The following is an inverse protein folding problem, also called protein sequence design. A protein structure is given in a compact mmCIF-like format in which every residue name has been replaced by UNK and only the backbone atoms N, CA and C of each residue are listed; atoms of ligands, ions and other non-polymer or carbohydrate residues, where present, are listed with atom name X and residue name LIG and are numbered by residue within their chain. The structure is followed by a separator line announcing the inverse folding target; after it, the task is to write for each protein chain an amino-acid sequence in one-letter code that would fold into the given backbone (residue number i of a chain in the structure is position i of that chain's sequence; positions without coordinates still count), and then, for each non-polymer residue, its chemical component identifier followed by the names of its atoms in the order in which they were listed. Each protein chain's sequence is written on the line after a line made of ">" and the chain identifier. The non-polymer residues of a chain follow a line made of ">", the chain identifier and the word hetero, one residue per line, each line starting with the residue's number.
data_IF_489766708860
#
_entry.id   IF_489766708860
#
_cell.length_a   1.000
_cell.length_b   1.000
_cell.length_c   1.000
_cell.angle_alpha   90.00
_cell.angle_beta   90.00
_cell.angle_gamma   90.00
#
_symmetry.space_group_name_H-M   'P 1'
#
loop_
_entity.id
_entity.type
_entity.pdbx_description
1 polymer ?
#
# COMPACT_ATOMS: atom_id res chain seq x y z
N UNK A 1 23.42 -5.79 -7.34
CA UNK A 1 24.03 -6.50 -8.46
C UNK A 1 22.70 -5.94 -9.47
N UNK A 2 23.04 -6.00 -10.91
CA UNK A 2 21.90 -5.34 -11.64
C UNK A 2 20.74 -6.90 -11.78
N UNK A 3 21.30 -7.95 -11.67
CA UNK A 3 20.23 -8.82 -11.64
C UNK A 3 19.17 -9.06 -10.46
N UNK A 4 19.68 -8.60 -8.91
CA UNK A 4 18.94 -8.45 -8.32
C UNK A 4 17.55 -7.48 -8.56
N UNK A 5 17.79 -6.00 -8.80
CA UNK A 5 17.04 -5.05 -9.56
C UNK A 5 15.76 -5.62 -10.55
N UNK A 6 16.12 -6.45 -11.36
CA UNK A 6 15.83 -7.10 -12.68
C UNK A 6 15.01 -8.29 -11.63
N UNK A 7 14.94 -9.33 -10.67
CA UNK A 7 14.03 -9.96 -10.16
C UNK A 7 13.16 -9.47 -9.35
N UNK A 8 13.41 -8.26 -8.86
CA UNK A 8 12.26 -7.30 -7.94
C UNK A 8 11.37 -6.59 -8.93
N UNK A 9 11.84 -6.01 -9.93
CA UNK A 9 11.12 -5.19 -10.98
C UNK A 9 9.77 -6.21 -11.44
N UNK A 10 9.98 -7.47 -11.80
CA UNK A 10 9.56 -8.55 -12.41
C UNK A 10 7.90 -9.05 -10.87
N UNK A 11 8.45 -9.34 -9.81
CA UNK A 11 7.72 -9.26 -9.07
C UNK A 11 6.53 -8.13 -8.82
N UNK A 12 7.02 -6.72 -8.69
CA UNK A 12 6.43 -5.84 -8.45
C UNK A 12 5.23 -5.37 -9.79
N UNK A 13 5.42 -5.53 -10.95
CA UNK A 13 5.00 -5.07 -12.16
C UNK A 13 3.83 -6.29 -11.96
N UNK A 14 4.21 -8.07 -11.79
CA UNK A 14 3.13 -8.54 -11.99
C UNK A 14 2.15 -8.53 -10.81
N UNK A 15 2.46 -8.02 -9.59
CA UNK A 15 0.99 -7.78 -8.67
C UNK A 15 0.61 -6.35 -8.62
N UNK A 16 0.98 -5.53 -9.65
CA UNK A 16 0.58 -4.37 -10.55
C UNK A 16 -1.02 -4.58 -11.32
N UNK A 17 -0.25 -5.62 -12.46
CA UNK A 17 -1.29 -5.85 -13.55
C UNK A 17 -1.83 -6.94 -13.17
N UNK A 18 -1.62 -8.10 -12.29
CA UNK A 18 -2.54 -9.03 -11.77
C UNK A 18 -3.55 -8.65 -10.76
N UNK A 19 -3.45 -7.81 -10.23
CA UNK A 19 -4.56 -6.85 -8.97
C UNK A 19 -5.83 -6.62 -9.77
N UNK A 20 -6.58 -7.31 -9.34
CA UNK A 20 -8.69 -7.11 -10.19
C UNK A 20 -8.48 -5.28 -9.73
N UNK A 21 -8.17 -4.98 -8.72
CA UNK A 21 -8.43 -3.43 -8.53
C UNK A 21 -7.20 -2.81 -7.53
N UNK A 22 -6.85 -1.80 -7.96
CA UNK A 22 -5.95 -0.37 -7.51
C UNK A 22 -6.40 0.59 -6.42
N UNK A 23 -6.20 0.50 -5.19
CA UNK A 23 -6.81 1.46 -4.73
C UNK A 23 -5.48 3.05 -4.17
N UNK A 24 -5.86 4.15 -4.32
CA UNK A 24 -4.89 5.13 -3.55
C UNK A 24 -5.41 5.69 -2.33
N UNK A 25 -5.13 5.43 -1.69
CA UNK A 25 -5.21 5.71 -0.01
C UNK A 25 -4.87 7.54 0.36
N UNK A 26 -5.47 8.20 0.57
CA UNK A 26 -4.66 9.81 0.39
C UNK A 26 -5.33 10.35 1.65
N UNK A 27 -4.34 11.20 2.24
CA UNK A 27 -4.57 12.33 3.44
C UNK A 27 -5.03 13.63 3.14
N UNK A 28 -6.10 14.09 3.32
CA UNK A 28 -6.52 15.70 3.56
C UNK A 28 -6.07 16.12 4.93
N UNK A 29 -4.83 16.95 4.54
CA UNK A 29 -4.61 17.79 6.42
C UNK A 29 -5.55 19.01 6.80
N UNK A 30 -6.18 19.31 5.20
CA UNK A 30 -7.43 20.15 5.72
C UNK A 30 -9.13 19.75 6.06
N UNK A 31 -8.90 18.48 5.91
CA UNK A 31 -10.73 18.14 6.39
C UNK A 31 -10.56 18.09 7.80
N UNK A 32 -12.14 18.58 8.03
CA UNK A 32 -11.83 18.70 9.82
C UNK A 32 -12.17 20.76 10.37
N UNK A 33 -11.24 21.18 9.44
CA UNK A 33 -10.94 22.52 9.72
C UNK A 33 -9.91 22.90 10.73
N UNK A 34 -9.31 24.12 11.21
CA UNK A 34 -8.09 24.79 11.80
C UNK A 34 -8.23 23.85 13.31
N UNK A 35 -9.16 23.38 13.42
CA UNK A 35 -9.79 23.39 15.30
C UNK A 35 -9.87 21.68 15.70
N UNK A 36 -9.58 20.80 14.64
CA UNK A 36 -9.56 19.30 15.12
C UNK A 36 -8.87 19.14 16.33
N UNK A 37 -10.21 18.42 17.27
CA UNK A 37 -8.81 18.02 18.93
C UNK A 37 -8.38 17.43 18.61
N UNK A 38 -7.02 17.06 18.54
CA UNK A 38 -6.35 15.91 18.92
C UNK A 38 -4.90 16.27 17.73
N UNK A 39 -5.27 16.50 16.56
CA UNK A 39 -4.50 16.95 15.36
C UNK A 39 -3.16 18.19 15.85
N UNK A 40 -4.11 18.99 16.57
CA UNK A 40 -2.88 20.12 17.41
C UNK A 40 -2.20 19.70 18.09
N UNK A 41 -1.95 18.65 18.92
CA UNK A 41 -0.70 17.82 19.38
C UNK A 41 -0.30 16.82 19.08
N UNK A 42 -0.89 16.24 18.25
CA UNK A 42 0.25 15.17 17.37
C UNK A 42 -0.03 15.07 16.06
N UNK A 43 0.68 16.32 15.35
CA UNK A 43 0.50 16.58 14.13
C UNK A 43 0.58 15.30 12.94
N UNK A 44 1.04 14.29 13.45
CA UNK A 44 1.20 13.17 12.41
C UNK A 44 -0.46 12.23 13.06
N UNK A 45 -1.36 12.34 13.41
CA UNK A 45 -2.22 11.68 14.31
C UNK A 45 -3.03 11.14 13.07
N UNK A 46 -3.69 12.62 12.15
CA UNK A 46 -3.96 11.85 11.00
C UNK A 46 -3.31 10.69 10.20
N UNK A 47 -1.77 11.10 9.82
CA UNK A 47 -1.34 10.00 9.42
C UNK A 47 -1.66 8.63 9.74
N UNK A 48 -1.20 8.48 11.23
CA UNK A 48 -1.82 7.04 12.16
C UNK A 48 -3.23 6.55 12.03
N UNK A 49 -3.73 7.34 11.44
CA UNK A 49 -5.68 7.16 11.68
C UNK A 49 -5.42 6.88 10.29
N UNK A 50 -4.55 6.82 8.83
CA UNK A 50 -5.03 6.41 7.47
C UNK A 50 -3.90 5.18 7.51
N UNK A 51 -2.93 4.95 8.25
CA UNK A 51 -2.46 3.85 8.55
C UNK A 51 -3.46 2.64 9.33
N UNK A 52 -4.22 3.04 10.39
CA UNK A 52 -4.87 1.85 11.38
C UNK A 52 -6.16 1.65 10.38
N UNK A 53 -6.50 2.64 9.34
CA UNK A 53 -7.57 2.26 8.46
C UNK A 53 -7.03 1.18 7.10
N UNK A 54 -5.96 1.48 6.72
CA UNK A 54 -5.51 0.36 6.07
C UNK A 54 -5.14 -0.72 6.57
N UNK A 55 -5.03 -1.26 7.46
CA UNK A 55 -4.84 -2.22 8.38
C UNK A 55 -6.13 -2.99 8.07
N UNK A 56 -6.66 -2.19 8.66
CA UNK A 56 -8.26 -2.47 9.15
C UNK A 56 -9.08 -2.82 7.47
N UNK A 57 -8.61 -2.37 6.75
CA UNK A 57 -9.07 -2.79 5.46
C UNK A 57 -8.05 -3.98 4.75
N UNK A 58 -7.13 -4.41 5.15
CA UNK A 58 -6.45 -5.41 5.02
C UNK A 58 -6.86 -6.56 5.74
N UNK A 59 -6.96 -6.42 7.51
CA UNK A 59 -7.88 -7.95 7.68
C UNK A 59 -9.16 -8.07 7.18
N UNK A 60 -10.03 -6.60 7.15
CA UNK A 60 -11.27 -7.26 6.21
C UNK A 60 -11.27 -7.88 4.98
N UNK A 61 -10.30 -7.77 4.08
CA UNK A 61 -10.22 -8.24 2.58
C UNK A 61 -10.05 -9.68 3.15
N UNK A 62 -8.99 -10.24 4.49
CA UNK A 62 -8.36 -11.31 4.72
C UNK A 62 -9.60 -12.01 5.03
N UNK A 63 -10.44 -11.43 6.09
CA UNK A 63 -11.50 -12.68 6.08
C UNK A 63 -12.80 -12.58 4.74
N UNK A 64 -12.89 -11.90 3.84
CA UNK A 64 -13.55 -12.06 2.65
C UNK A 64 -12.76 -13.14 1.72
N UNK A 65 -11.08 -13.59 1.56
CA UNK A 65 -10.92 -14.02 1.26
C UNK A 65 -10.21 -13.34 0.02
N UNK A 66 -9.77 -11.83 -0.19
CA UNK A 66 -9.06 -11.24 -0.87
C UNK A 66 -8.12 -10.86 -0.05
N UNK A 67 -6.82 -10.69 -0.86
CA UNK A 67 -4.94 -10.56 -0.91
C UNK A 67 -5.54 -9.24 -0.82
N UNK A 68 -4.31 -8.28 -0.07
CA UNK A 68 -4.22 -6.72 0.04
C UNK A 68 -2.35 -6.87 -0.22
N UNK A 69 -1.85 -5.96 -1.38
CA UNK A 69 -0.65 -5.94 -1.53
C UNK A 69 -0.31 -4.32 -1.33
N UNK A 70 0.54 -4.02 -1.15
CA UNK A 70 1.23 -2.55 -0.43
C UNK A 70 2.46 -2.45 -1.82
N UNK A 71 2.25 -1.67 -2.34
CA UNK A 71 3.05 -1.10 -3.56
C UNK A 71 4.41 -0.50 -2.98
N UNK A 72 5.43 -0.52 -2.92
CA UNK A 72 6.13 0.30 -1.74
C UNK A 72 7.28 1.15 -2.66
N UNK A 73 6.84 1.36 -4.13
CA UNK A 73 8.20 1.83 -5.27
C UNK A 73 7.17 2.45 -5.72
N UNK A 74 6.71 4.03 -5.88
CA UNK A 74 6.26 4.86 -6.23
C UNK A 74 7.05 6.59 -5.83
N UNK A 75 6.67 7.37 -6.71
CA UNK A 75 6.67 8.78 -5.87
C UNK A 75 4.87 9.64 -5.70
N UNK A 76 4.75 10.02 -4.95
CA UNK A 76 3.58 10.51 -4.52
C UNK A 76 3.12 11.56 -5.83
N UNK A 77 4.27 11.97 -6.36
CA UNK A 77 3.44 13.39 -7.25
C UNK A 77 2.64 12.21 -8.77
N UNK A 78 3.45 11.16 -8.95
CA UNK A 78 3.24 10.23 -9.82
C UNK A 78 1.87 9.66 -9.28
N UNK A 79 1.07 9.20 -8.00
CA UNK A 79 0.03 8.99 -7.63
C UNK A 79 -0.60 9.79 -7.71
N UNK A 80 -0.69 10.99 -7.34
CA UNK A 80 -1.53 12.13 -7.55
C UNK A 80 -1.53 12.54 -8.94
N UNK A 81 -0.79 12.67 -9.60
CA UNK A 81 -1.61 12.92 -10.72
C UNK A 81 -2.24 11.53 -11.63
N UNK A 82 -1.72 10.77 -11.86
CA UNK A 82 -2.80 9.14 -11.95
C UNK A 82 -3.87 9.39 -11.59
N UNK A 83 -4.67 9.52 -10.17
CA UNK A 83 -5.66 9.68 -9.97
C UNK A 83 -6.62 10.91 -9.81
N UNK A 84 -5.82 11.90 -10.29
CA UNK A 84 -6.37 13.12 -10.46
C UNK A 84 -6.63 13.94 -8.58
N UNK A 85 -5.97 13.59 -7.61
CA UNK A 85 -6.14 13.96 -6.60
C UNK A 85 -5.27 15.33 -6.20
N UNK A 86 -6.03 15.95 -5.46
CA UNK A 86 -5.54 17.55 -5.50
C UNK A 86 -4.66 17.53 -4.62
N UNK A 87 -4.08 18.71 -4.86
CA UNK A 87 -2.26 19.03 -4.59
C UNK A 87 -2.44 19.31 -2.77
N UNK A 88 -3.45 19.17 -1.98
CA UNK A 88 -3.36 19.53 -0.67
C UNK A 88 -3.76 17.78 -0.12
N UNK A 89 -3.93 16.86 -0.68
CA UNK A 89 -3.87 15.92 -0.75
C UNK A 89 -2.74 15.03 -0.95
N UNK A 90 -2.43 14.25 0.43
CA UNK A 90 -1.21 13.60 0.51
C UNK A 90 -1.17 12.37 -0.13
N UNK A 91 -1.15 11.33 -1.35
CA UNK A 91 -1.34 9.83 -1.40
C UNK A 91 0.08 9.51 -0.06
N UNK A 92 -0.97 8.16 0.49
CA UNK A 92 -0.14 7.58 1.60
C UNK A 92 -0.03 6.48 1.27
N UNK A 93 -0.82 5.15 0.62
CA UNK A 93 -0.63 4.29 0.12
C UNK A 93 -1.34 4.12 -1.70
N UNK A 94 -0.10 3.08 -2.06
CA UNK A 94 -1.18 2.18 -2.95
C UNK A 94 -1.57 0.81 -2.87
N UNK A 95 -2.55 0.53 -2.84
CA UNK A 95 -2.99 -0.62 -2.69
C UNK A 95 -3.59 -1.63 -4.02
N UNK A 96 -2.99 -2.92 -4.06
CA UNK A 96 -3.50 -3.60 -4.91
C UNK A 96 -4.50 -5.12 -4.01
N UNK A 97 -5.80 -5.10 -4.64
CA UNK A 97 -6.68 -5.89 -4.06
C UNK A 97 -7.03 -6.64 -5.26
N UNK A 98 -7.08 -8.20 -4.99
CA UNK A 98 -7.78 -9.23 -5.59
C UNK A 98 -8.10 -10.01 -5.04
N UNK A 99 -8.60 -11.94 -5.95
CA UNK A 99 -8.63 -12.78 -5.21
C UNK A 99 -7.46 -13.51 -4.79
N UNK A 100 -7.69 -14.53 -4.01
CA UNK A 100 -6.29 -15.12 -3.50
C UNK A 100 -6.67 -15.95 -4.19
N UNK A 101 -5.86 -16.49 -5.36
CA UNK A 101 -5.50 -18.02 -6.15
C UNK A 101 -4.74 -19.13 -5.29
N UNK A 102 -3.97 -19.11 -4.25
CA UNK A 102 -3.13 -19.72 -3.62
C UNK A 102 -2.47 -19.15 -2.58
N UNK A 103 -2.30 -19.68 -1.49
CA UNK A 103 -1.43 -19.17 -0.32
C UNK A 103 -0.35 -20.11 -0.14
N UNK A 104 1.28 -19.72 -1.02
CA UNK A 104 1.98 -20.38 -1.05
C UNK A 104 2.66 -20.51 0.10
N UNK A 105 3.07 -22.05 0.54
CA UNK A 105 4.05 -22.29 2.25
C UNK A 105 5.09 -21.73 2.25
N UNK A 106 5.82 -21.66 0.95
CA UNK A 106 6.89 -20.45 1.39
C UNK A 106 6.98 -19.45 0.85
N UNK A 107 7.15 -18.06 1.25
CA UNK A 107 6.93 -17.03 0.72
C UNK A 107 7.74 -16.67 -0.60
N UNK A 108 7.54 -15.40 -1.39
CA UNK A 108 7.90 -15.16 -2.61
C UNK A 108 9.15 -15.17 -2.45
N UNK A 109 9.65 -13.87 -1.53
CA UNK A 109 11.26 -13.49 -1.38
C UNK A 109 11.85 -15.06 -0.94
N UNK A 110 11.27 -16.11 -0.69
CA UNK A 110 11.84 -16.93 -0.84
C UNK A 110 12.07 -18.12 -1.77
N UNK A 111 10.83 -18.19 -2.53
CA UNK A 111 10.62 -18.90 -3.94
C UNK A 111 11.37 -17.93 -5.04
N UNK A 112 11.52 -16.89 -4.90
CA UNK A 112 12.47 -16.19 -6.27
C UNK A 112 13.75 -15.81 -5.61
N UNK A 113 14.31 -16.38 -4.57
CA UNK A 113 15.67 -16.90 -4.19
C UNK A 113 16.21 -15.32 -3.62
N UNK A 114 15.58 -14.44 -3.23
CA UNK A 114 15.97 -12.92 -2.36
C UNK A 114 16.40 -13.31 -1.29
N UNK A 115 15.59 -13.64 -0.22
CA UNK A 115 15.96 -13.65 1.37
C UNK A 115 15.16 -15.59 1.42
N UNK A 116 16.08 -16.38 2.22
CA UNK A 116 15.64 -17.38 3.01
C UNK A 116 15.29 -16.76 4.69
N UNK A 117 14.05 -17.25 5.01
CA UNK A 117 13.29 -17.00 6.76
C UNK A 117 14.93 -17.13 7.44
N UNK A 118 14.87 -15.82 8.36
CA UNK A 118 15.59 -16.14 9.58
C UNK A 118 14.53 -16.73 10.30
N UNK A 119 15.66 -17.77 11.05
CA UNK A 119 15.10 -18.99 12.20
C UNK A 119 14.48 -17.97 13.59
#
# INVERSE_FOLDING_TARGET
>A
SGERAATFERIKIEGICESGLGIVVGYDPTRGGPQVLGRHAIPDAGLYSVVCAIQNLWLAATVEGLGVGWVSFYSEDFLRTLVGMPEHVRPVAWLCVGAVADLPDIPDLERFGWRARSS
#
